data_IF_855769232813
#
_entry.id   IF_855769232813
#
_cell.length_a   1.000
_cell.length_b   1.000
_cell.length_c   1.000
_cell.angle_alpha   90.00
_cell.angle_beta   90.00
_cell.angle_gamma   90.00
#
_symmetry.space_group_name_H-M   'P 1'
#
loop_
_entity.id
_entity.type
_entity.pdbx_description
1 polymer ?
#
# COMPACT_ATOMS: atom_id res chain seq x y z
N UNK A 1 5.58 -14.28 6.31
CA UNK A 1 6.80 -13.76 5.88
C UNK A 1 7.61 -12.85 6.09
N UNK A 2 8.81 -12.96 6.62
CA UNK A 2 9.66 -11.65 7.39
C UNK A 2 10.80 -11.71 6.51
N UNK A 3 10.83 -10.40 5.65
CA UNK A 3 11.84 -10.07 4.70
C UNK A 3 13.14 -8.93 5.26
N UNK A 4 14.51 -9.79 5.26
CA UNK A 4 15.32 -8.76 6.09
C UNK A 4 16.11 -8.16 4.80
N UNK A 5 16.03 -8.04 3.91
CA UNK A 5 16.37 -7.31 3.12
C UNK A 5 16.40 -5.51 3.09
N UNK A 6 15.53 -5.29 3.59
CA UNK A 6 15.25 -3.39 4.34
C UNK A 6 16.21 -3.20 5.23
N UNK A 7 16.69 -4.69 6.45
CA UNK A 7 17.54 -4.25 7.18
C UNK A 7 19.31 -3.68 7.57
N UNK A 8 20.07 -3.63 6.63
CA UNK A 8 20.95 -2.41 5.99
C UNK A 8 20.31 -0.82 5.98
N UNK A 9 19.22 -1.10 5.00
CA UNK A 9 18.62 0.45 4.80
C UNK A 9 18.44 0.91 6.53
N UNK A 10 17.39 0.10 7.14
CA UNK A 10 16.38 0.19 8.77
C UNK A 10 18.13 0.61 9.22
N UNK A 11 18.71 0.05 9.50
CA UNK A 11 20.48 0.78 10.39
C UNK A 11 21.49 1.29 9.76
N UNK A 12 21.45 1.87 8.74
CA UNK A 12 21.89 3.44 8.15
C UNK A 12 21.13 4.25 8.79
N UNK A 13 19.66 4.69 8.89
CA UNK A 13 18.71 5.58 9.17
C UNK A 13 18.65 5.50 10.20
N UNK A 14 18.92 4.56 11.01
CA UNK A 14 18.66 4.74 12.70
C UNK A 14 19.65 5.47 13.25
N UNK A 15 21.02 5.19 12.65
CA UNK A 15 22.66 5.93 12.89
C UNK A 15 22.78 7.12 12.48
N UNK A 16 22.01 8.10 11.40
CA UNK A 16 21.88 8.91 11.10
C UNK A 16 20.90 9.84 11.82
N UNK A 17 20.02 9.17 12.26
CA UNK A 17 18.59 9.90 13.70
C UNK A 17 19.64 9.70 15.07
N UNK A 18 20.59 8.59 15.25
CA UNK A 18 21.26 8.99 16.19
C UNK A 18 20.02 8.34 17.90
N UNK A 19 19.91 6.87 16.98
CA UNK A 19 18.47 5.93 17.33
C UNK A 19 19.41 4.88 17.86
N UNK A 20 19.25 3.99 18.67
CA UNK A 20 19.96 2.50 18.60
C UNK A 20 19.45 1.30 17.62
N UNK A 21 18.35 1.79 17.20
CA UNK A 21 16.97 1.08 16.29
C UNK A 21 16.29 1.98 15.85
N UNK A 22 15.73 1.97 14.96
CA UNK A 22 14.22 2.44 14.25
C UNK A 22 13.47 1.66 15.33
N UNK A 23 12.03 2.10 15.37
CA UNK A 23 11.38 1.39 16.22
C UNK A 23 10.15 0.39 14.99
N UNK A 24 9.85 -0.54 15.26
CA UNK A 24 9.17 -1.65 14.78
C UNK A 24 8.03 -1.40 14.62
N UNK A 25 7.26 -1.06 13.90
CA UNK A 25 5.89 -0.74 13.08
C UNK A 25 5.45 -1.86 12.73
N UNK A 26 4.18 -2.66 13.41
CA UNK A 26 3.48 -3.80 12.71
C UNK A 26 2.81 -3.10 11.24
N UNK A 27 3.33 -3.60 10.22
CA UNK A 27 2.12 -3.56 9.36
C UNK A 27 1.62 -4.34 8.47
N UNK A 28 0.04 -4.41 8.87
CA UNK A 28 -0.69 -5.32 8.67
C UNK A 28 -0.64 -5.74 7.22
N UNK A 29 -1.13 -6.71 7.17
CA UNK A 29 -0.42 -7.72 6.25
C UNK A 29 -1.81 -7.68 5.13
N UNK A 30 -1.97 -7.53 4.05
CA UNK A 30 -3.26 -6.91 3.29
C UNK A 30 -4.18 -7.87 3.46
N UNK A 31 -3.71 -9.04 2.72
CA UNK A 31 -4.19 -10.31 3.04
C UNK A 31 -4.00 -11.35 4.37
N UNK A 32 -2.94 -11.26 5.09
CA UNK A 32 -2.87 -12.39 6.27
C UNK A 32 -3.77 -12.22 7.48
N UNK A 33 -4.42 -13.15 7.94
CA UNK A 33 -4.96 -13.13 8.48
C UNK A 33 -7.03 -12.93 8.36
N UNK A 34 -6.97 -12.94 6.92
CA UNK A 34 -8.60 -12.92 6.19
C UNK A 34 -8.73 -14.26 6.13
N UNK A 35 -10.25 -14.61 6.28
CA UNK A 35 -10.46 -15.86 6.02
C UNK A 35 -10.54 -15.93 4.26
N UNK A 36 -10.46 -16.98 4.18
CA UNK A 36 -10.39 -17.64 2.38
C UNK A 36 -11.40 -17.97 1.60
N UNK A 37 -12.91 -17.25 2.01
CA UNK A 37 -13.25 -16.38 0.84
C UNK A 37 -13.30 -15.04 0.69
N UNK A 38 -13.00 -14.46 2.05
CA UNK A 38 -12.73 -12.96 1.38
C UNK A 38 -11.66 -13.19 0.17
N UNK A 39 -10.42 -14.04 0.66
CA UNK A 39 -8.97 -13.98 -0.01
C UNK A 39 -9.60 -14.32 -1.43
N UNK A 40 -9.94 -15.32 -1.81
CA UNK A 40 -10.41 -15.43 -3.09
C UNK A 40 -11.34 -14.60 -3.92
N UNK A 41 -12.26 -13.75 -2.97
CA UNK A 41 -13.18 -12.77 -3.71
C UNK A 41 -12.20 -11.65 -3.97
N UNK A 42 -11.34 -10.90 -3.34
CA UNK A 42 -10.29 -10.23 -3.54
C UNK A 42 -9.46 -10.20 -5.04
N UNK A 43 -8.78 -12.03 -5.12
CA UNK A 43 -8.43 -12.72 -5.77
C UNK A 43 -9.05 -12.27 -7.50
N UNK A 44 -10.21 -12.58 -7.05
CA UNK A 44 -10.99 -12.85 -8.47
C UNK A 44 -11.75 -11.34 -9.00
N UNK A 45 -11.52 -10.66 -8.10
CA UNK A 45 -11.94 -9.18 -8.09
C UNK A 45 -11.18 -8.29 -9.27
N UNK A 46 -9.12 -8.70 -8.76
CA UNK A 46 -8.33 -8.65 -10.01
C UNK A 46 -7.94 -8.97 -11.29
N UNK A 47 -8.54 -10.34 -11.14
CA UNK A 47 -8.23 -11.31 -11.95
C UNK A 47 -7.72 -10.67 -13.51
N UNK A 48 -8.72 -10.37 -13.96
CA UNK A 48 -9.32 -9.58 -15.34
C UNK A 48 -8.56 -8.60 -15.43
N UNK A 49 -8.51 -7.60 -14.39
CA UNK A 49 -7.17 -6.34 -14.71
C UNK A 49 -5.78 -7.10 -14.61
N UNK A 50 -5.75 -8.09 -14.40
CA UNK A 50 -3.65 -8.89 -14.15
C UNK A 50 -3.93 -9.11 -15.89
N UNK A 51 -5.13 -9.69 -16.16
CA UNK A 51 -5.29 -10.41 -17.09
C UNK A 51 -5.11 -9.33 -18.89
N UNK A 52 -5.78 -8.17 -18.78
CA UNK A 52 -5.39 -6.97 -19.42
C UNK A 52 -4.23 -6.19 -19.38
N UNK A 53 -3.31 -6.02 -18.06
CA UNK A 53 -1.96 -5.64 -18.10
C UNK A 53 -1.06 -6.53 -18.98
N UNK A 54 -1.36 -8.22 -19.25
CA UNK A 54 -0.40 -8.78 -19.70
C UNK A 54 -0.77 -8.65 -21.27
N UNK A 55 -1.95 -7.98 -21.89
CA UNK A 55 -2.51 -8.63 -23.41
C UNK A 55 -2.42 -7.27 -23.69
N UNK A 56 -3.20 -6.62 -23.40
CA UNK A 56 -3.20 -4.94 -23.63
C UNK A 56 -2.20 -3.96 -24.21
N UNK A 57 -1.99 -3.09 -24.94
CA UNK A 57 -1.19 -2.52 -25.60
C UNK A 57 -0.39 -1.57 -24.54
N UNK A 58 0.61 -1.02 -24.42
CA UNK A 58 1.29 0.10 -23.66
C UNK A 58 0.61 1.55 -23.42
N UNK A 59 -0.06 1.83 -24.89
CA UNK A 59 -0.42 3.04 -24.87
C UNK A 59 -2.19 2.93 -24.14
N UNK A 60 -3.24 1.63 -24.36
CA UNK A 60 -4.23 1.27 -24.03
C UNK A 60 -3.93 1.20 -22.23
N UNK A 61 -2.98 0.59 -21.71
CA UNK A 61 -2.80 1.16 -20.42
C UNK A 61 -2.61 2.51 -19.84
N UNK A 62 -1.39 2.74 -20.29
CA UNK A 62 -0.76 4.13 -20.04
C UNK A 62 -2.68 4.89 -20.19
N UNK A 63 -3.45 5.01 -20.92
CA UNK A 63 -4.49 5.63 -21.06
C UNK A 63 -5.57 5.52 -20.13
N UNK A 64 -5.47 4.47 -19.68
CA UNK A 64 -6.45 3.80 -18.80
C UNK A 64 -6.29 4.00 -17.51
N UNK A 65 -5.01 4.09 -17.42
CA UNK A 65 -3.88 4.16 -15.89
C UNK A 65 -3.90 5.79 -15.52
N UNK A 66 -3.25 6.59 -16.51
CA UNK A 66 -3.15 7.60 -16.63
C UNK A 66 -3.05 8.69 -15.19
N UNK A 67 -4.77 8.81 -14.99
CA UNK A 67 -5.22 9.57 -14.03
C UNK A 67 -5.21 9.09 -12.86
N UNK A 68 -5.35 7.88 -12.72
CA UNK A 68 -5.87 7.03 -11.02
C UNK A 68 -5.04 7.08 -9.78
N UNK A 69 -3.74 7.09 -10.75
CA UNK A 69 -2.69 7.34 -9.34
C UNK A 69 -2.90 8.91 -8.39
N UNK A 70 -2.98 10.09 -9.63
CA UNK A 70 -3.02 11.01 -9.24
C UNK A 70 -4.48 11.18 -8.31
N UNK A 71 -5.48 10.74 -8.64
CA UNK A 71 -6.61 10.84 -8.14
C UNK A 71 -6.72 10.06 -6.22
N UNK A 72 -6.35 8.96 -6.75
CA UNK A 72 -5.80 8.52 -5.34
C UNK A 72 -4.93 9.33 -4.58
N UNK A 73 -4.06 9.97 -4.75
CA UNK A 73 -2.96 10.78 -4.54
C UNK A 73 -3.92 11.90 -3.57
N UNK A 74 -4.22 12.75 -4.24
CA UNK A 74 -5.25 13.88 -4.32
C UNK A 74 -5.95 13.75 -3.21
N UNK A 75 -6.85 12.39 -3.14
CA UNK A 75 -7.97 12.14 -1.72
C UNK A 75 -7.20 11.87 -1.34
N UNK A 76 -5.62 11.56 -0.68
CA UNK A 76 -5.00 11.33 0.22
C UNK A 76 -4.35 12.56 1.09
N UNK A 77 -3.72 13.46 0.20
CA UNK A 77 -3.30 14.64 0.16
C UNK A 77 -4.41 15.77 0.90
N UNK A 78 -5.37 15.64 0.54
CA UNK A 78 -6.84 16.21 1.27
C UNK A 78 -7.61 15.52 2.41
N UNK A 79 -6.50 15.03 3.36
CA UNK A 79 -7.34 14.33 4.46
C UNK A 79 -8.69 13.25 4.35
N UNK A 80 -8.62 13.03 2.97
CA UNK A 80 -9.62 11.27 2.69
C UNK A 80 -8.51 10.13 2.58
N UNK A 81 -9.45 8.97 3.81
CA UNK A 81 -9.11 7.73 3.37
C UNK A 81 -9.09 7.73 2.05
N UNK A 82 -7.31 7.22 1.92
CA UNK A 82 -7.57 6.18 0.31
C UNK A 82 -7.73 4.63 0.67
N UNK A 83 -8.32 3.83 0.12
CA UNK A 83 -8.92 2.64 0.41
C UNK A 83 -8.45 1.84 -1.14
N UNK A 84 -7.54 1.40 -1.24
CA UNK A 84 -7.13 0.34 -1.94
C UNK A 84 -7.91 -0.95 -1.73
N UNK A 85 -9.45 -1.03 -2.17
CA UNK A 85 -10.31 -2.37 -1.35
C UNK A 85 -10.84 -1.80 -0.08
N UNK A 86 -10.58 -2.65 1.16
CA UNK A 86 -11.25 -2.64 2.53
C UNK A 86 -9.99 -2.24 3.30
N UNK A 87 -8.80 -1.96 2.66
CA UNK A 87 -7.99 -1.59 3.23
C UNK A 87 -7.75 -0.10 3.23
N UNK A 88 -8.11 0.87 4.17
CA UNK A 88 -7.59 2.37 4.21
C UNK A 88 -6.37 2.32 4.65
N UNK A 89 -5.19 3.69 3.86
CA UNK A 89 -3.84 4.03 4.36
C UNK A 89 -4.53 4.97 4.77
N UNK A 90 -4.70 5.52 6.09
CA UNK A 90 -5.06 6.54 7.14
C UNK A 90 -3.96 7.55 7.26
N UNK A 91 -3.50 8.70 6.56
CA UNK A 91 -2.28 9.36 6.99
C UNK A 91 -1.81 9.14 8.81
N UNK A 92 -0.76 8.70 9.06
CA UNK A 92 -0.83 8.37 10.88
C UNK A 92 -0.92 9.77 11.27
N UNK A 93 -0.61 11.25 10.65
CA UNK A 93 -0.29 12.37 11.98
C UNK A 93 -1.90 12.70 11.82
N UNK A 94 -3.38 12.22 11.34
CA UNK A 94 -4.11 12.61 11.89
C UNK A 94 -4.63 12.11 13.15
N UNK A 95 -3.83 10.77 13.43
CA UNK A 95 -4.19 10.08 14.71
C UNK A 95 -3.85 10.79 16.13
N UNK A 96 -2.22 11.47 15.83
CA UNK A 96 -1.89 11.99 16.96
C UNK A 96 -2.77 13.43 17.25
N UNK A 97 -3.72 13.97 16.84
CA UNK A 97 -4.17 15.19 17.33
C UNK A 97 -5.52 15.25 18.49
N UNK A 98 -5.50 13.74 18.68
CA UNK A 98 -6.73 13.39 19.74
C UNK A 98 -5.91 12.58 21.16
N UNK A 99 -5.43 13.68 21.58
CA UNK A 99 -4.58 13.02 23.18
C UNK A 99 -4.88 14.75 24.07
#
# INVERSE_FOLDING_TARGET
MCSDEFGPLARAESRVLGQAALPLIPIPHPLAGNDRELVASKANAIADEVASVLIDSVEELSARYENRFLSLTERRLDGGAVCVDEVCALEPAILDIQT
#
